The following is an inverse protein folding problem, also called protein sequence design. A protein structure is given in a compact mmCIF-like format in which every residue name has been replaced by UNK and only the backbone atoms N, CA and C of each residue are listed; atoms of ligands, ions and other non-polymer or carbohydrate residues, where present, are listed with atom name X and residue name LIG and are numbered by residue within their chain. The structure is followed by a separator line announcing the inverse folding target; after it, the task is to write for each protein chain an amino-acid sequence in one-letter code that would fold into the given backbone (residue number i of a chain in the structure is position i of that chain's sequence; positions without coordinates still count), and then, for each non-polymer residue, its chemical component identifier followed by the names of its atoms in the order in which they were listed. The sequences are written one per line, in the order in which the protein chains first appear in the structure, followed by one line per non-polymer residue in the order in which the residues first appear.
data_IF_000923423404
#
_entry.id   IF_000923423404
#
_cell.length_a   1.000
_cell.length_b   1.000
_cell.length_c   1.000
_cell.angle_alpha   90.00
_cell.angle_beta   90.00
_cell.angle_gamma   90.00
#
_symmetry.space_group_name_H-M   'P 1'
#
loop_
_entity.id
_entity.type
_entity.pdbx_description
1 polymer ?
#
# COMPACT_ATOMS: atom_id res chain seq x y z
N UNK A 1 0.94 -9.48 -53.94
CA UNK A 1 0.19 -10.37 -53.28
C UNK A 1 0.84 -11.28 -53.09
N UNK A 2 0.94 -11.40 -51.04
CA UNK A 2 1.22 -12.83 -50.70
C UNK A 2 -0.05 -12.78 -49.70
N UNK A 3 -1.10 -13.67 -49.34
CA UNK A 3 -1.82 -13.75 -48.31
C UNK A 3 -1.17 -14.09 -46.87
N UNK A 4 -0.59 -13.04 -45.47
CA UNK A 4 -0.05 -13.78 -44.98
C UNK A 4 -1.21 -14.14 -43.59
N UNK A 5 -1.60 -15.67 -43.08
CA UNK A 5 -2.52 -16.14 -42.70
C UNK A 5 -1.87 -16.46 -41.07
N UNK A 6 -2.32 -15.62 -40.41
CA UNK A 6 -1.97 -15.73 -38.96
C UNK A 6 -3.11 -16.44 -38.56
N UNK A 7 -2.12 -17.97 -38.47
CA UNK A 7 -2.30 -19.11 -37.30
C UNK A 7 -2.64 -18.45 -35.57
N UNK A 8 -3.70 -18.44 -35.21
CA UNK A 8 -4.19 -18.79 -33.62
C UNK A 8 -4.15 -19.64 -33.00
N UNK A 9 -3.19 -19.98 -32.11
CA UNK A 9 -3.23 -21.20 -31.52
C UNK A 9 -3.81 -21.34 -29.94
N UNK A 10 -4.29 -22.03 -29.65
CA UNK A 10 -5.26 -21.76 -28.49
C UNK A 10 -4.99 -22.55 -27.34
N UNK A 11 -5.19 -21.66 -25.94
CA UNK A 11 -5.14 -22.74 -25.05
C UNK A 11 -3.91 -23.33 -24.16
N UNK A 12 -3.42 -22.95 -23.21
CA UNK A 12 -3.24 -23.25 -21.94
C UNK A 12 -4.19 -23.17 -20.49
N UNK A 13 -4.84 -24.36 -20.26
CA UNK A 13 -6.05 -25.10 -19.92
C UNK A 13 -5.32 -25.04 -18.23
N UNK A 14 -5.09 -23.76 -17.16
CA UNK A 14 -4.58 -24.16 -16.23
C UNK A 14 -5.65 -25.05 -15.08
N UNK A 15 -4.87 -26.00 -14.91
CA UNK A 15 -5.50 -26.93 -13.52
C UNK A 15 -5.63 -26.16 -12.48
N UNK A 16 -6.97 -25.92 -11.68
CA UNK A 16 -7.01 -25.62 -10.29
C UNK A 16 -7.00 -26.71 -9.42
N UNK A 17 -5.88 -27.15 -8.88
CA UNK A 17 -5.55 -28.26 -7.83
C UNK A 17 -6.06 -27.45 -6.44
N UNK A 18 -7.05 -27.96 -6.12
CA UNK A 18 -7.86 -27.69 -4.65
C UNK A 18 -6.77 -28.87 -3.17
N UNK A 19 -6.30 -28.36 -2.76
CA UNK A 19 -5.64 -29.25 -1.61
C UNK A 19 -6.54 -28.53 -0.25
N UNK A 20 -7.06 -30.53 -0.20
CA UNK A 20 -8.29 -29.99 0.85
C UNK A 20 -7.42 -30.40 2.19
N UNK A 21 -7.16 -29.62 3.12
CA UNK A 21 -6.25 -30.39 4.35
C UNK A 21 -7.17 -31.09 5.30
N UNK A 22 -7.29 -32.04 5.71
CA UNK A 22 -8.17 -32.48 6.57
C UNK A 22 -7.65 -32.32 7.90
N UNK A 23 -8.03 -31.47 8.94
CA UNK A 23 -7.62 -31.61 10.48
C UNK A 23 -8.37 -32.92 11.09
N UNK A 24 -7.37 -33.66 11.54
CA UNK A 24 -7.83 -34.62 12.58
C UNK A 24 -8.00 -34.05 14.05
N UNK A 25 -8.90 -34.23 14.25
CA UNK A 25 -8.96 -33.83 15.97
C UNK A 25 -8.57 -35.22 16.82
N UNK A 26 -7.40 -34.79 17.12
CA UNK A 26 -6.81 -36.01 18.42
C UNK A 26 -7.45 -35.72 19.72
N UNK A 27 -8.23 -36.39 20.22
CA UNK A 27 -8.80 -36.47 21.29
C UNK A 27 -7.96 -36.54 22.81
N UNK A 28 -7.86 -35.58 23.20
CA UNK A 28 -6.99 -35.54 24.69
C UNK A 28 -8.05 -36.03 26.06
N UNK A 29 -7.74 -37.00 26.28
CA UNK A 29 -8.74 -37.19 27.73
C UNK A 29 -7.84 -36.15 28.89
N UNK A 30 -8.95 -35.66 29.59
CA UNK A 30 -8.96 -35.16 30.60
C UNK A 30 -8.66 -35.98 32.12
N UNK A 31 -7.64 -35.95 32.57
CA UNK A 31 -6.86 -36.80 33.85
C UNK A 31 -7.77 -35.65 34.63
N UNK A 32 -8.77 -36.46 35.48
CA UNK A 32 -9.51 -35.30 36.91
C UNK A 32 -7.99 -35.32 37.72
N UNK A 33 -7.32 -34.09 38.10
CA UNK A 33 -6.91 -34.03 38.82
C UNK A 33 -7.90 -33.15 39.90
N UNK A 34 -7.51 -33.74 41.42
CA UNK A 34 -7.82 -33.52 42.31
C UNK A 34 -7.67 -31.95 42.89
N UNK A 35 -9.09 -31.10 43.34
CA UNK A 35 -8.64 -29.86 43.85
C UNK A 35 -7.16 -29.80 45.27
N UNK A 36 -6.31 -29.31 45.14
CA UNK A 36 -5.07 -28.97 45.95
C UNK A 36 -5.37 -27.81 46.14
N UNK A 37 -5.79 -27.18 47.67
CA UNK A 37 -6.37 -25.72 48.16
C UNK A 37 -4.64 -24.96 47.36
N UNK A 38 -5.47 -24.36 46.31
CA UNK A 38 -4.79 -23.10 45.80
C UNK A 38 -5.11 -21.72 46.51
N UNK A 39 -4.32 -21.38 46.93
CA UNK A 39 -4.44 -20.60 47.34
C UNK A 39 -4.04 -18.98 46.81
N UNK A 40 -4.75 -19.04 46.32
CA UNK A 40 -4.89 -18.06 45.32
C UNK A 40 -4.75 -16.01 45.82
N UNK A 41 -3.31 -15.85 45.83
CA UNK A 41 -2.71 -14.40 46.41
C UNK A 41 -3.41 -13.75 45.16
N UNK A 42 -4.62 -12.75 45.61
CA UNK A 42 -4.56 -11.90 44.49
C UNK A 42 -3.98 -10.90 45.08
N UNK A 43 -3.17 -10.69 44.30
CA UNK A 43 -2.35 -9.46 44.58
C UNK A 43 -3.08 -8.07 43.51
N UNK A 44 -3.24 -7.43 44.06
CA UNK A 44 -4.69 -6.48 43.19
C UNK A 44 -3.61 -6.27 41.51
N UNK A 45 -3.94 -6.16 40.80
CA UNK A 45 -3.16 -5.75 39.21
C UNK A 45 -2.57 -4.31 39.32
N UNK A 46 -1.41 -4.28 39.57
CA UNK A 46 -0.69 -3.22 39.18
C UNK A 46 -0.75 -2.79 38.01
N UNK A 47 -1.09 -1.38 37.79
CA UNK A 47 -1.68 -1.37 36.38
C UNK A 47 -0.09 -0.96 35.95
N UNK A 48 -0.16 -1.42 34.36
CA UNK A 48 1.05 -1.62 33.75
C UNK A 48 1.00 -0.22 33.28
N UNK A 49 1.53 0.54 34.15
CA UNK A 49 1.90 2.20 33.08
C UNK A 49 2.68 1.76 31.50
N UNK A 50 2.15 0.89 30.46
CA UNK A 50 2.26 1.36 28.94
C UNK A 50 2.52 2.71 28.96
N UNK A 51 3.95 3.28 28.90
CA UNK A 51 4.33 4.13 28.53
C UNK A 51 5.05 4.34 27.02
N UNK A 52 3.64 4.42 26.45
CA UNK A 52 3.87 4.38 24.99
C UNK A 52 3.66 5.64 24.85
N UNK A 53 4.91 6.48 24.54
CA UNK A 53 5.43 7.33 24.49
C UNK A 53 5.35 7.04 22.64
N UNK A 54 4.23 8.01 21.89
CA UNK A 54 4.01 8.13 21.02
C UNK A 54 5.64 8.52 20.51
N UNK A 55 6.72 7.81 19.88
CA UNK A 55 7.44 8.28 18.48
C UNK A 55 6.50 9.07 17.87
N UNK A 56 6.53 10.80 18.02
CA UNK A 56 5.75 11.52 17.15
C UNK A 56 7.18 11.21 16.27
N UNK A 57 7.00 10.58 15.19
CA UNK A 57 7.99 10.73 13.92
C UNK A 57 7.74 12.54 13.47
N UNK A 58 8.00 12.72 13.82
CA UNK A 58 8.36 14.41 12.76
C UNK A 58 7.58 14.56 10.83
N UNK A 59 6.71 13.55 11.46
CA UNK A 59 6.18 13.93 9.54
C UNK A 59 5.93 15.44 8.60
N UNK A 60 6.89 15.73 8.07
CA UNK A 60 7.29 16.95 7.40
C UNK A 60 6.77 16.77 6.33
N UNK A 61 5.90 17.89 5.52
CA UNK A 61 5.06 18.00 4.58
C UNK A 61 6.63 17.93 3.23
N UNK A 62 6.86 17.06 2.71
CA UNK A 62 8.01 17.22 1.84
C UNK A 62 7.62 18.18 0.36
N UNK A 63 6.51 17.46 -0.28
CA UNK A 63 5.91 17.91 -1.82
C UNK A 63 4.15 18.31 -1.20
N UNK A 64 4.13 19.46 -1.80
CA UNK A 64 2.59 19.88 -1.77
C UNK A 64 2.27 20.15 -3.29
N UNK A 65 1.64 19.95 -4.05
CA UNK A 65 1.66 20.29 -5.43
C UNK A 65 -0.03 20.07 -5.95
N UNK A 66 -0.66 20.43 -7.08
CA UNK A 66 -1.64 20.32 -8.02
C UNK A 66 -1.60 20.62 -9.31
N UNK A 67 -1.97 19.78 -10.31
CA UNK A 67 -2.43 20.05 -11.72
C UNK A 67 -3.68 19.49 -12.54
N UNK A 68 -3.09 19.37 -13.28
CA UNK A 68 -4.34 18.83 -14.00
C UNK A 68 -3.88 18.03 -15.56
N UNK A 69 -3.99 16.82 -16.11
CA UNK A 69 -3.59 15.89 -16.75
C UNK A 69 -1.84 15.27 -16.10
N UNK A 70 -1.08 14.96 -17.13
CA UNK A 70 0.12 14.06 -16.58
C UNK A 70 0.55 15.64 -15.86
N UNK A 71 1.73 14.80 -14.90
CA UNK A 71 2.94 16.03 -14.32
C UNK A 71 3.98 15.41 -13.38
N UNK A 72 4.46 16.08 -13.49
CA UNK A 72 6.07 15.87 -12.37
C UNK A 72 6.29 16.50 -10.68
N UNK A 73 6.80 15.87 -9.94
CA UNK A 73 7.00 16.62 -8.92
C UNK A 73 8.39 17.43 -8.68
N UNK A 74 8.97 18.08 -8.25
CA UNK A 74 10.46 18.18 -7.69
C UNK A 74 10.89 17.26 -6.81
N UNK A 75 12.30 17.01 -6.90
CA UNK A 75 13.06 15.87 -6.12
C UNK A 75 12.64 16.12 -4.67
N UNK A 76 12.33 14.70 -3.69
CA UNK A 76 12.56 15.12 -2.47
C UNK A 76 13.14 13.90 -1.71
N UNK A 77 13.76 13.99 -0.94
CA UNK A 77 14.83 13.02 -0.28
C UNK A 77 14.05 12.83 0.89
N UNK A 78 14.19 11.42 1.13
CA UNK A 78 13.38 10.48 2.81
C UNK A 78 14.22 9.58 3.03
N UNK A 79 14.32 9.61 4.76
CA UNK A 79 15.15 9.13 5.03
C UNK A 79 14.32 7.32 6.34
N UNK A 80 13.20 7.24 5.80
CA UNK A 80 12.47 6.71 6.44
C UNK A 80 11.29 6.43 5.96
N UNK A 81 10.13 5.82 6.06
CA UNK A 81 8.78 5.68 5.78
C UNK A 81 8.24 6.45 5.69
N UNK A 82 8.05 6.73 3.94
CA UNK A 82 6.84 8.40 3.66
C UNK A 82 5.76 7.54 3.22
N UNK A 83 4.31 8.73 3.15
CA UNK A 83 3.04 8.52 2.73
C UNK A 83 3.09 9.56 1.69
N UNK A 84 2.13 9.14 0.17
CA UNK A 84 2.05 10.05 -0.65
C UNK A 84 0.53 9.82 -0.54
N UNK A 85 -0.22 11.10 -0.06
CA UNK A 85 -1.85 11.01 -0.40
C UNK A 85 -2.02 12.06 -1.71
N UNK A 86 -3.19 11.37 -2.45
CA UNK A 86 -3.71 11.99 -3.88
C UNK A 86 -5.01 12.57 -4.07
N UNK A 87 -5.41 13.80 -4.05
CA UNK A 87 -6.89 13.73 -4.32
C UNK A 87 -6.87 13.45 -5.80
N UNK A 88 -8.20 12.98 -6.40
CA UNK A 88 -8.05 13.70 -7.95
C UNK A 88 -10.16 13.72 -8.45
N UNK A 89 -9.56 14.74 -9.51
CA UNK A 89 -11.30 14.84 -9.93
C UNK A 89 -10.89 14.74 -11.66
N UNK A 90 -11.90 13.51 -12.32
CA UNK A 90 -11.77 13.45 -13.42
C UNK A 90 -13.02 14.16 -14.39
N UNK A 91 -14.20 14.52 -13.85
CA UNK A 91 -15.82 14.71 -14.51
C UNK A 91 -15.71 15.18 -15.19
N UNK A 92 -14.24 16.18 -15.82
CA UNK A 92 -14.05 16.65 -17.19
C UNK A 92 -13.04 15.78 -18.08
N UNK A 93 -12.69 14.74 -17.97
CA UNK A 93 -11.39 13.76 -18.35
C UNK A 93 -12.13 13.17 -19.92
N UNK A 94 -13.46 12.90 -19.62
CA UNK A 94 -14.14 12.15 -20.94
C UNK A 94 -14.07 10.37 -20.37
N UNK A 95 -13.64 9.27 -21.13
CA UNK A 95 -14.26 8.21 -21.16
C UNK A 95 -12.64 7.26 -20.10
N UNK A 96 -11.68 8.12 -20.54
CA UNK A 96 -10.60 7.61 -19.69
C UNK A 96 -10.20 8.38 -17.71
N UNK A 97 -11.18 8.04 -17.14
CA UNK A 97 -10.59 7.53 -15.92
C UNK A 97 -10.11 7.64 -15.00
N UNK A 98 -8.90 7.83 -15.32
CA UNK A 98 -7.54 7.18 -14.62
C UNK A 98 -6.68 8.08 -13.81
N UNK A 99 -6.34 7.88 -12.58
CA UNK A 99 -5.42 8.36 -11.97
C UNK A 99 -4.44 7.25 -11.41
N UNK A 100 -2.92 7.57 -11.76
CA UNK A 100 -1.73 6.77 -11.75
C UNK A 100 -0.44 7.75 -11.07
N UNK A 101 0.07 7.12 -9.87
CA UNK A 101 1.29 7.78 -9.50
C UNK A 101 2.25 6.89 -9.49
N UNK A 102 3.11 7.28 -10.57
CA UNK A 102 4.52 6.17 -11.25
C UNK A 102 5.75 7.12 -9.79
N UNK A 103 6.77 5.95 -9.04
CA UNK A 103 7.81 6.19 -8.19
C UNK A 103 9.25 6.35 -9.57
N UNK A 104 9.60 7.73 -9.26
CA UNK A 104 10.84 7.72 -10.39
C UNK A 104 12.21 7.89 -9.46
N UNK A 105 13.28 7.63 -9.28
CA UNK A 105 14.19 7.44 -8.92
C UNK A 105 15.57 8.48 -9.26
N UNK A 106 16.90 9.05 -8.40
CA UNK A 106 17.14 10.02 -8.61
C UNK A 106 17.73 9.96 -10.13
N UNK A 107 18.06 8.52 -10.94
CA UNK A 107 18.63 8.61 -12.30
C UNK A 107 17.87 8.72 -13.25
N UNK A 108 15.71 8.87 -12.70
CA UNK A 108 15.28 9.29 -13.46
C UNK A 108 14.70 7.93 -14.05
N UNK A 109 15.41 6.48 -13.42
CA UNK A 109 14.66 5.66 -13.66
C UNK A 109 13.33 5.40 -12.99
N UNK A 110 12.14 4.39 -13.96
CA UNK A 110 10.93 4.20 -13.28
C UNK A 110 11.20 2.81 -12.24
N UNK A 111 10.58 3.21 -11.04
CA UNK A 111 10.45 2.22 -10.02
C UNK A 111 9.45 1.43 -10.25
N UNK A 112 8.24 2.16 -10.41
CA UNK A 112 7.25 1.14 -10.74
C UNK A 112 5.55 2.16 -10.44
N UNK A 113 4.41 1.76 -10.57
CA UNK A 113 3.13 2.64 -10.13
C UNK A 113 3.24 2.62 -8.54
N UNK A 114 3.09 3.53 -7.98
CA UNK A 114 2.51 3.27 -6.48
C UNK A 114 1.05 3.75 -6.07
N UNK A 115 0.27 4.54 -6.71
CA UNK A 115 -0.96 4.25 -6.85
C UNK A 115 -1.59 4.61 -8.26
N UNK A 116 -2.48 3.95 -8.64
CA UNK A 116 -3.10 3.07 -9.86
C UNK A 116 -4.44 3.19 -9.55
N UNK A 117 -5.14 4.00 -9.74
CA UNK A 117 -6.68 3.94 -9.60
C UNK A 117 -7.80 4.17 -10.71
N UNK A 118 -9.09 4.15 -10.81
CA UNK A 118 -9.97 4.31 -11.87
C UNK A 118 -11.55 5.15 -11.24
N UNK A 119 -12.20 6.24 -11.82
CA UNK A 119 -13.15 6.54 -11.44
C UNK A 119 -12.86 8.19 -11.22
N UNK A 120 -14.24 8.45 -11.86
CA UNK A 120 -14.49 10.22 -11.39
C UNK A 120 -13.97 10.89 -10.21
N UNK A 121 -13.69 10.56 -9.58
CA UNK A 121 -13.37 11.26 -8.61
C UNK A 121 -13.05 10.22 -7.00
N UNK A 122 -11.78 10.76 -6.62
CA UNK A 122 -11.66 9.99 -4.88
C UNK A 122 -10.63 10.18 -4.18
N UNK A 123 -9.92 10.12 -3.58
CA UNK A 123 -9.02 9.61 -2.68
C UNK A 123 -7.81 8.59 -3.47
N UNK A 124 -6.70 8.72 -3.01
CA UNK A 124 -5.93 7.37 -2.84
C UNK A 124 -4.78 8.10 -2.27
N UNK A 125 -3.80 7.14 -1.42
CA UNK A 125 -3.09 7.01 -0.55
C UNK A 125 -1.83 5.32 -0.80
N UNK A 126 -0.44 5.99 -0.33
CA UNK A 126 0.42 4.81 -0.64
C UNK A 126 1.59 5.23 0.15
N UNK A 127 1.87 3.93 0.74
CA UNK A 127 2.85 4.05 2.11
C UNK A 127 4.54 3.19 1.63
N UNK A 128 4.94 4.03 1.66
CA UNK A 128 6.65 3.83 1.29
C UNK A 128 7.40 3.51 2.19
N UNK A 129 8.61 2.33 1.88
CA UNK A 129 9.50 2.19 2.78
C UNK A 129 10.62 1.97 2.54
N UNK A 130 11.05 3.54 1.18
CA UNK A 130 12.31 2.97 0.92
C UNK A 130 13.26 4.43 0.95
N UNK A 131 13.56 4.82 1.41
CA UNK A 131 14.96 5.39 1.44
C UNK A 131 15.92 5.77 0.04
N UNK A 132 15.77 7.11 0.21
CA UNK A 132 16.03 7.94 -1.11
C UNK A 132 16.00 9.28 -1.47
N UNK A 133 16.12 9.53 -2.60
CA UNK A 133 15.63 10.98 -3.87
C UNK A 133 14.98 10.26 -4.53
N UNK A 134 13.79 10.85 -4.30
CA UNK A 134 12.83 10.32 -5.52
C UNK A 134 12.03 11.66 -6.08
N UNK A 135 11.26 11.49 -7.18
CA UNK A 135 10.55 12.14 -7.65
C UNK A 135 8.94 11.29 -7.96
N UNK A 136 7.97 11.75 -8.11
CA UNK A 136 6.85 11.59 -8.88
C UNK A 136 6.58 11.66 -10.18
N UNK A 137 5.73 10.59 -10.97
CA UNK A 137 5.36 11.43 -12.41
C UNK A 137 3.61 10.82 -12.26
N UNK A 138 3.34 11.63 -12.28
CA UNK A 138 1.26 11.92 -12.29
C UNK A 138 1.13 11.30 -13.87
N UNK A 139 0.29 10.34 -13.97
CA UNK A 139 -0.28 9.96 -15.44
C UNK A 139 -2.00 10.01 -15.31
N UNK A 140 -2.26 10.98 -15.96
CA UNK A 140 -3.82 11.18 -15.92
C UNK A 140 -4.63 12.27 -16.51
N UNK A 141 -5.98 12.48 -16.96
CA UNK A 141 -6.33 13.42 -17.35
C UNK A 141 -7.07 14.22 -16.76
N UNK A 142 -7.51 13.53 -15.57
CA UNK A 142 -8.04 14.61 -13.97
C UNK A 142 -7.35 15.52 -14.02
N UNK A 143 -8.22 16.65 -13.28
CA UNK A 143 -7.41 17.32 -12.22
C UNK A 143 -6.92 16.46 -10.43
N UNK A 144 -6.02 16.83 -10.19
CA UNK A 144 -5.39 16.53 -9.15
C UNK A 144 -4.62 17.13 -8.01
N UNK A 145 -4.51 16.88 -7.01
CA UNK A 145 -3.65 17.74 -5.44
C UNK A 145 -3.06 16.23 -4.99
N UNK A 146 -1.40 16.43 -4.71
CA UNK A 146 -0.95 15.72 -4.21
C UNK A 146 -0.10 15.71 -3.17
N UNK A 147 -0.06 14.87 -2.18
CA UNK A 147 0.83 15.67 -0.96
C UNK A 147 1.87 14.85 -0.40
N UNK A 148 3.70 15.14 -0.53
CA UNK A 148 4.36 13.51 -0.08
C UNK A 148 4.32 14.05 1.78
N UNK A 149 4.42 13.20 2.78
CA UNK A 149 4.48 13.22 3.90
C UNK A 149 5.81 12.29 4.39
N UNK A 150 6.50 12.74 5.40
CA UNK A 150 7.90 11.91 5.67
C UNK A 150 8.43 12.89 6.64
N UNK A 151 9.79 12.14 7.12
CA UNK A 151 10.96 12.28 7.57
C UNK A 151 11.88 13.14 6.42
N UNK A 152 12.41 13.95 6.50
CA UNK A 152 13.05 14.51 5.30
C UNK A 152 14.66 13.70 5.07
N UNK A 153 15.70 13.34 4.57
CA UNK A 153 16.55 12.86 4.31
C UNK A 153 17.86 13.64 4.57
#
# INVERSE_FOLDING_TARGET
MPNGRWIMEPTIVSTLAVLVVSLTCAGATAKYLRPADIVVDVSPPQPSRVLSTPLALSSRVLVDTSGRGNGDTQRFSVSATWQVTATYDCSGAGAHDRFAVQLMEADGDASGLIIDTRGRSGNAFSIQRRQDTFSLHIISSCAWKLKVEGPPG
#
